data_IF_944605286587
#
_entry.id   IF_944605286587
#
_cell.length_a   1.000
_cell.length_b   1.000
_cell.length_c   1.000
_cell.angle_alpha   90.00
_cell.angle_beta   90.00
_cell.angle_gamma   90.00
#
_symmetry.space_group_name_H-M   'P 1'
#
loop_
_entity.id
_entity.type
_entity.pdbx_description
1 polymer ?
#
# COMPACT_ATOMS: atom_id res chain seq x y z
N UNK A 1 3.89 -21.01 -2.35
CA UNK A 1 3.89 -22.31 -3.17
C UNK A 1 5.32 -22.75 -3.80
N UNK A 2 5.64 -23.94 -3.64
CA UNK A 2 6.82 -24.65 -4.58
C UNK A 2 6.75 -23.90 -5.87
N UNK A 3 8.35 -23.42 -6.18
CA UNK A 3 8.65 -22.97 -7.65
C UNK A 3 9.21 -24.06 -8.43
N UNK A 4 9.00 -24.99 -9.30
CA UNK A 4 9.54 -25.74 -10.29
C UNK A 4 9.85 -24.89 -10.88
N UNK A 5 11.58 -25.19 -11.35
CA UNK A 5 12.48 -24.05 -11.98
C UNK A 5 12.85 -25.42 -13.09
N UNK A 6 12.74 -25.08 -14.07
CA UNK A 6 13.56 -25.82 -15.53
C UNK A 6 15.51 -25.83 -15.35
N UNK A 7 15.72 -26.94 -15.59
CA UNK A 7 17.28 -26.67 -15.22
C UNK A 7 18.31 -25.06 -16.00
N UNK A 8 17.50 -24.53 -16.80
CA UNK A 8 17.87 -23.37 -17.28
C UNK A 8 17.67 -21.64 -16.48
N UNK A 9 16.90 -22.27 -15.16
CA UNK A 9 16.72 -21.58 -14.38
C UNK A 9 15.31 -20.99 -14.84
N UNK A 10 14.49 -21.01 -15.75
CA UNK A 10 13.10 -20.58 -16.31
C UNK A 10 11.79 -21.13 -15.58
N UNK A 11 11.03 -20.35 -14.92
CA UNK A 11 10.06 -20.85 -14.26
C UNK A 11 9.10 -21.49 -15.04
N UNK A 12 8.52 -22.76 -14.24
CA UNK A 12 7.55 -24.15 -15.31
C UNK A 12 6.22 -23.01 -15.17
N UNK A 13 6.01 -22.89 -16.57
CA UNK A 13 4.06 -22.21 -16.46
C UNK A 13 3.36 -23.18 -16.46
N UNK A 14 2.42 -23.08 -15.73
CA UNK A 14 0.77 -23.78 -15.73
C UNK A 14 0.16 -23.81 -17.37
N UNK A 15 -0.68 -24.49 -17.18
CA UNK A 15 -1.88 -24.69 -18.11
C UNK A 15 -2.21 -22.97 -18.24
N UNK A 16 -2.42 -22.23 -19.44
CA UNK A 16 -3.13 -20.97 -19.43
C UNK A 16 -2.01 -19.64 -18.49
N UNK A 17 -1.03 -19.94 -18.19
CA UNK A 17 -0.37 -19.11 -17.08
C UNK A 17 0.42 -18.64 -18.33
N UNK A 18 0.78 -17.27 -18.37
CA UNK A 18 1.56 -16.30 -18.83
C UNK A 18 2.40 -15.49 -18.37
N UNK A 19 3.39 -15.00 -18.66
CA UNK A 19 4.56 -14.12 -18.60
C UNK A 19 3.76 -13.11 -18.59
N UNK A 20 3.30 -11.80 -17.77
CA UNK A 20 3.06 -10.31 -18.19
C UNK A 20 4.34 -9.95 -18.38
N UNK A 21 5.69 -9.92 -17.04
CA UNK A 21 6.55 -9.13 -16.69
C UNK A 21 8.03 -9.62 -16.28
N UNK A 22 9.23 -9.27 -16.78
CA UNK A 22 10.09 -10.06 -16.09
C UNK A 22 11.32 -9.15 -15.82
N UNK A 23 11.47 -8.93 -14.33
CA UNK A 23 12.36 -8.02 -14.25
C UNK A 23 14.00 -8.46 -12.89
N UNK A 24 15.20 -8.17 -14.14
CA UNK A 24 16.42 -9.00 -13.66
C UNK A 24 16.83 -8.08 -12.65
N UNK A 25 17.76 -8.44 -11.38
CA UNK A 25 18.52 -7.33 -10.60
C UNK A 25 17.94 -6.85 -9.61
N UNK A 26 15.96 -7.52 -9.08
CA UNK A 26 15.64 -7.37 -8.19
C UNK A 26 16.51 -7.27 -6.46
N UNK A 27 16.41 -6.78 -5.61
CA UNK A 27 16.69 -7.19 -4.45
C UNK A 27 15.69 -7.56 -3.36
N UNK A 28 14.97 -8.35 -3.49
CA UNK A 28 14.57 -9.01 -2.44
C UNK A 28 15.04 -8.61 -1.42
N UNK A 29 14.50 -7.90 -0.16
CA UNK A 29 14.92 -7.93 1.21
C UNK A 29 13.79 -8.36 2.42
N UNK A 30 13.93 -9.42 2.35
CA UNK A 30 13.32 -10.29 3.88
C UNK A 30 14.23 -10.96 5.32
N UNK A 31 13.17 -10.22 6.55
CA UNK A 31 13.88 -10.08 7.70
C UNK A 31 15.15 -9.53 7.76
N UNK A 32 15.23 -8.68 7.23
CA UNK A 32 16.67 -7.83 7.09
C UNK A 32 17.74 -8.49 5.91
N UNK A 33 17.85 -9.02 5.56
CA UNK A 33 18.99 -9.84 4.61
C UNK A 33 18.08 -9.24 2.96
N UNK A 34 19.08 -8.83 2.53
CA UNK A 34 18.61 -8.38 1.19
C UNK A 34 19.42 -9.74 0.31
N UNK A 35 18.51 -10.03 -1.01
CA UNK A 35 19.31 -11.48 -1.82
C UNK A 35 18.66 -10.88 -2.97
N UNK A 36 19.60 -10.71 -3.77
CA UNK A 36 19.23 -10.48 -5.65
C UNK A 36 18.57 -11.94 -6.14
N UNK A 37 17.97 -11.48 -6.68
CA UNK A 37 16.44 -12.34 -7.39
C UNK A 37 16.06 -11.62 -8.34
N UNK A 38 15.56 -12.32 -9.67
CA UNK A 38 14.85 -12.29 -11.04
C UNK A 38 13.45 -12.66 -10.40
N UNK A 39 12.34 -11.21 -10.93
CA UNK A 39 11.35 -11.37 -10.50
C UNK A 39 10.43 -11.24 -11.85
N UNK A 40 9.81 -12.88 -12.01
CA UNK A 40 8.57 -13.11 -12.91
C UNK A 40 7.45 -12.65 -12.07
N UNK A 41 6.80 -12.10 -12.85
CA UNK A 41 5.27 -11.60 -12.69
C UNK A 41 4.56 -12.22 -13.94
N UNK A 42 3.85 -13.65 -13.50
CA UNK A 42 2.66 -14.03 -14.50
C UNK A 42 1.16 -13.80 -14.35
N UNK A 43 0.34 -13.86 -14.93
CA UNK A 43 -0.99 -14.10 -14.63
C UNK A 43 -1.64 -14.31 -13.85
N UNK A 44 -0.94 -15.38 -12.81
CA UNK A 44 -1.39 -15.78 -11.66
C UNK A 44 -0.24 -15.78 -10.53
N UNK A 45 0.36 -15.32 -10.67
CA UNK A 45 1.48 -15.69 -9.02
C UNK A 45 2.61 -14.28 -9.64
N UNK A 46 3.57 -14.56 -8.42
CA UNK A 46 4.82 -13.69 -8.18
C UNK A 46 5.92 -14.55 -8.28
N UNK A 47 6.91 -14.81 -8.72
CA UNK A 47 8.05 -15.65 -8.58
C UNK A 47 9.47 -15.10 -8.51
N UNK A 48 9.81 -15.16 -7.87
CA UNK A 48 11.26 -15.14 -7.02
C UNK A 48 12.29 -16.11 -7.99
N UNK A 49 13.40 -16.08 -8.85
CA UNK A 49 13.91 -17.33 -9.16
C UNK A 49 14.62 -18.15 -8.48
N UNK A 50 15.68 -17.08 -7.75
CA UNK A 50 17.15 -17.14 -7.06
C UNK A 50 16.83 -18.06 -5.84
N UNK A 51 15.69 -17.32 -5.14
CA UNK A 51 14.87 -17.79 -3.97
C UNK A 51 14.26 -18.63 -4.55
N UNK A 52 13.47 -19.22 -5.35
CA UNK A 52 12.78 -20.66 -5.76
C UNK A 52 11.35 -20.07 -4.97
N UNK A 53 10.81 -18.80 -4.50
CA UNK A 53 9.88 -18.67 -4.11
C UNK A 53 8.83 -17.80 -5.10
N UNK A 54 7.64 -18.22 -4.80
CA UNK A 54 6.04 -17.37 -5.35
C UNK A 54 5.42 -17.58 -4.69
N UNK A 55 4.15 -16.63 -4.84
CA UNK A 55 3.24 -16.35 -4.15
C UNK A 55 1.74 -15.77 -5.32
N UNK A 56 0.88 -16.19 -4.98
CA UNK A 56 -0.23 -16.05 -5.69
C UNK A 56 -0.53 -14.74 -6.03
N UNK A 57 -0.84 -13.91 -7.16
CA UNK A 57 -1.53 -12.77 -7.30
C UNK A 57 -2.92 -12.24 -6.81
N UNK A 58 -3.39 -13.55 -6.49
CA UNK A 58 -4.90 -13.51 -5.70
C UNK A 58 -4.60 -12.87 -4.18
N UNK A 59 -3.53 -13.55 -3.91
CA UNK A 59 -3.03 -13.29 -2.22
C UNK A 59 -2.38 -11.57 -2.56
N UNK A 60 -2.25 -10.85 -2.94
CA UNK A 60 -1.78 -9.84 -2.91
C UNK A 60 -3.12 -8.59 -2.80
N UNK A 61 -2.62 -8.12 -1.44
CA UNK A 61 -3.97 -7.33 -0.93
C UNK A 61 -3.40 -5.77 -1.46
N UNK A 62 -2.02 -4.95 -1.62
CA UNK A 62 -2.07 -3.50 -2.28
C UNK A 62 -0.54 -3.82 -2.06
N UNK A 63 -0.20 -2.72 -3.28
CA UNK A 63 1.02 -2.80 -3.86
C UNK A 63 1.43 -1.19 -3.33
N UNK A 64 2.89 -0.77 -2.82
CA UNK A 64 2.93 0.67 -2.38
C UNK A 64 4.66 0.99 -3.16
N UNK A 65 4.70 1.80 -4.39
CA UNK A 65 5.68 2.12 -4.69
C UNK A 65 6.31 3.51 -3.87
N UNK A 66 7.62 3.41 -3.19
CA UNK A 66 8.30 4.04 -2.25
C UNK A 66 9.51 4.72 -2.61
N UNK A 67 9.97 5.99 -2.70
CA UNK A 67 11.35 6.18 -3.04
C UNK A 67 11.84 6.83 -1.67
N UNK A 68 13.25 5.49 -1.49
CA UNK A 68 13.77 6.22 0.63
C UNK A 68 14.83 6.64 -0.48
N UNK A 69 14.89 8.16 -0.53
CA UNK A 69 16.56 8.43 -0.39
C UNK A 69 16.47 10.11 -0.85
N UNK A 70 17.44 11.19 -0.02
CA UNK A 70 16.99 12.33 0.04
C UNK A 70 18.11 12.78 -1.45
N UNK A 71 17.77 13.51 -2.38
CA UNK A 71 18.42 13.54 -3.84
C UNK A 71 18.48 12.60 -4.83
N UNK A 72 17.54 11.73 -4.98
CA UNK A 72 17.05 10.49 -5.93
C UNK A 72 18.23 9.32 -6.12
N UNK A 73 19.35 9.41 -4.97
CA UNK A 73 20.04 8.57 -4.70
C UNK A 73 19.66 7.19 -3.71
N UNK A 74 18.09 7.13 -3.49
CA UNK A 74 17.62 6.25 -2.61
C UNK A 74 16.96 4.72 -3.51
N UNK A 75 16.78 4.18 -2.31
CA UNK A 75 17.03 2.79 -2.81
C UNK A 75 15.08 2.80 -3.10
N UNK A 76 14.32 2.46 -4.47
CA UNK A 76 13.26 2.26 -5.36
C UNK A 76 12.84 1.21 -4.91
N UNK A 77 12.03 1.53 -3.57
CA UNK A 77 11.25 0.14 -2.85
C UNK A 77 9.83 -0.28 -3.63
N UNK A 78 9.40 -0.99 -3.40
CA UNK A 78 7.96 -1.37 -3.73
C UNK A 78 7.66 -2.19 -2.90
N UNK A 79 6.47 -1.94 -1.52
CA UNK A 79 5.65 -2.60 -0.74
C UNK A 79 4.73 -3.40 -1.16
N UNK A 80 5.02 -4.51 -1.18
CA UNK A 80 4.12 -6.01 -1.32
C UNK A 80 3.43 -6.77 -0.12
N UNK A 81 2.16 -6.15 0.23
CA UNK A 81 1.19 -6.41 0.96
C UNK A 81 0.41 -7.62 0.72
N UNK A 82 0.47 -9.13 1.51
CA UNK A 82 0.02 -10.15 1.12
C UNK A 82 -1.42 -10.19 2.04
N UNK A 83 -2.57 -11.11 1.45
CA UNK A 83 -3.63 -11.37 2.38
C UNK A 83 -3.54 -12.49 3.43
N UNK A 84 -2.78 -13.44 2.95
CA UNK A 84 -2.45 -15.07 3.52
C UNK A 84 -1.03 -14.75 3.58
N UNK A 85 -0.29 -15.06 4.94
CA UNK A 85 1.12 -15.51 5.00
C UNK A 85 1.63 -16.15 4.03
N UNK A 86 2.81 -16.47 3.58
CA UNK A 86 3.23 -17.00 2.56
C UNK A 86 3.90 -18.01 3.30
N UNK A 87 3.64 -19.38 3.06
CA UNK A 87 5.26 -19.98 3.58
C UNK A 87 6.62 -19.96 3.24
N UNK A 88 7.17 -19.42 4.17
CA UNK A 88 9.34 -19.26 3.80
C UNK A 88 9.60 -20.25 4.25
N UNK A 89 10.26 -20.96 2.95
CA UNK A 89 11.01 -22.17 3.82
C UNK A 89 12.61 -21.97 4.28
N UNK A 90 12.52 -23.04 5.49
CA UNK A 90 13.44 -23.08 6.43
C UNK A 90 13.94 -22.34 7.39
N UNK A 91 13.82 -22.67 8.65
CA UNK A 91 13.64 -22.34 10.05
C UNK A 91 13.75 -21.26 10.69
N UNK A 92 13.08 -20.26 10.11
CA UNK A 92 12.55 -19.19 11.11
C UNK A 92 11.13 -18.54 11.25
N UNK A 93 10.54 -19.11 11.86
CA UNK A 93 8.92 -19.07 12.12
C UNK A 93 8.35 -17.82 12.22
N UNK A 94 8.47 -16.69 10.99
CA UNK A 94 7.99 -15.81 10.63
C UNK A 94 6.57 -15.45 9.47
N UNK A 95 5.40 -15.67 10.18
CA UNK A 95 4.19 -15.52 8.90
C UNK A 95 4.57 -13.95 8.01
N UNK A 96 5.32 -13.74 7.12
CA UNK A 96 5.79 -12.13 6.93
C UNK A 96 4.42 -12.12 5.80
N UNK A 97 3.47 -11.19 6.00
CA UNK A 97 1.94 -10.91 5.49
C UNK A 97 3.14 -9.42 4.47
N UNK A 98 3.86 -8.50 4.70
CA UNK A 98 4.77 -7.55 3.73
C UNK A 98 5.98 -7.92 3.39
N UNK A 99 6.49 -7.88 1.77
CA UNK A 99 7.29 -8.23 1.17
C UNK A 99 7.98 -6.63 0.48
N UNK A 100 9.63 -6.55 0.89
CA UNK A 100 10.06 -4.97 0.26
C UNK A 100 10.88 -5.32 -1.36
N UNK A 101 10.76 -4.86 -2.42
CA UNK A 101 11.12 -4.95 -3.34
C UNK A 101 12.15 -4.11 -3.92
N UNK A 102 13.47 -4.67 -3.85
CA UNK A 102 14.38 -2.90 -4.03
C UNK A 102 14.99 -2.86 -5.38
N UNK A 103 14.61 -2.29 -6.20
CA UNK A 103 15.05 -1.97 -7.79
C UNK A 103 15.92 -1.22 -7.87
N UNK A 104 16.78 -1.30 -8.87
CA UNK A 104 18.17 -0.10 -9.35
C UNK A 104 17.80 0.94 -9.53
N UNK A 105 16.37 1.22 -10.44
CA UNK A 105 15.74 2.63 -11.04
C UNK A 105 14.44 2.54 -10.60
N UNK A 106 14.32 4.14 -10.31
CA UNK A 106 12.88 4.01 -10.36
C UNK A 106 11.64 3.65 -11.59
N UNK A 107 12.11 4.16 -12.68
CA UNK A 107 11.84 3.42 -13.88
C UNK A 107 11.09 1.92 -13.65
N UNK A 108 12.36 1.17 -13.26
CA UNK A 108 11.83 -0.12 -13.24
C UNK A 108 10.87 -0.55 -12.63
N UNK A 109 11.07 -0.05 -11.11
CA UNK A 109 10.09 -0.01 -10.56
C UNK A 109 8.36 0.36 -10.78
N UNK A 110 8.43 1.46 -11.63
CA UNK A 110 7.18 1.91 -11.80
C UNK A 110 6.57 1.60 -12.78
N UNK A 111 7.14 0.65 -13.75
CA UNK A 111 6.89 -0.63 -14.50
C UNK A 111 6.15 -1.07 -14.46
N UNK A 112 7.35 -2.14 -13.32
CA UNK A 112 6.94 -3.52 -12.58
C UNK A 112 5.41 -3.54 -11.96
N UNK A 113 5.43 -1.78 -11.04
CA UNK A 113 3.92 -1.55 -10.28
C UNK A 113 2.94 -1.62 -10.94
N UNK A 114 3.25 -1.02 -12.33
CA UNK A 114 2.08 -0.75 -13.23
C UNK A 114 1.46 -2.42 -13.80
N UNK A 115 2.36 -2.85 -14.02
CA UNK A 115 2.46 -4.24 -14.92
C UNK A 115 1.67 -5.31 -13.34
N UNK A 116 2.06 -4.97 -12.30
CA UNK A 116 1.30 -5.75 -10.82
C UNK A 116 0.12 -5.19 -10.63
N UNK A 117 -0.36 -3.87 -10.97
CA UNK A 117 -1.66 -3.38 -10.66
C UNK A 117 -2.70 -3.37 -12.04
N UNK A 118 -1.98 -3.93 -13.06
CA UNK A 118 -2.48 -4.25 -13.97
C UNK A 118 -3.10 -5.63 -14.12
N UNK A 119 -2.11 -6.59 -13.90
CA UNK A 119 -2.44 -8.39 -13.38
C UNK A 119 -3.86 -7.99 -12.25
N UNK A 120 -3.50 -7.15 -11.29
CA UNK A 120 -4.85 -7.53 -10.10
C UNK A 120 -5.90 -7.21 -10.63
N UNK A 121 -5.86 -6.11 -11.01
CA UNK A 121 -7.21 -5.36 -11.98
C UNK A 121 -8.13 -6.21 -12.97
N UNK A 122 -7.29 -7.71 -13.32
CA UNK A 122 -7.67 -8.31 -14.36
C UNK A 122 -8.48 -9.22 -13.55
N UNK A 123 -7.46 -9.79 -12.52
CA UNK A 123 -7.69 -11.11 -12.07
C UNK A 123 -9.24 -10.55 -10.94
N UNK A 124 -9.45 -9.66 -10.24
CA UNK A 124 -10.23 -8.56 -10.14
C UNK A 124 -11.76 -8.23 -10.91
N UNK A 125 -11.53 -8.33 -12.40
CA UNK A 125 -12.65 -8.46 -13.18
C UNK A 125 -13.16 -9.92 -13.58
N UNK A 126 -12.18 -10.64 -13.70
CA UNK A 126 -12.47 -12.00 -14.21
C UNK A 126 -12.89 -12.90 -12.84
N UNK A 127 -12.48 -12.45 -11.32
CA UNK A 127 -13.34 -13.08 -10.31
C UNK A 127 -15.01 -12.13 -10.53
N UNK A 128 -15.19 -11.03 -10.62
CA UNK A 128 -16.46 -10.20 -10.65
C UNK A 128 -17.14 -11.12 -11.74
N UNK A 129 -16.80 -11.69 -12.76
CA UNK A 129 -17.28 -12.03 -14.18
C UNK A 129 -17.60 -13.44 -13.59
N UNK A 130 -17.20 -13.85 -12.67
CA UNK A 130 -17.55 -15.60 -12.29
C UNK A 130 -18.73 -15.27 -11.06
N UNK A 131 -18.52 -14.09 -10.12
CA UNK A 131 -19.56 -13.49 -9.45
C UNK A 131 -20.30 -13.67 -9.94
N UNK A 132 -20.86 -12.39 -11.12
CA UNK A 132 -22.02 -12.25 -11.84
C UNK A 132 -22.14 -13.69 -12.32
N UNK A 133 -21.83 -14.55 -12.94
CA UNK A 133 -22.34 -15.74 -13.39
C UNK A 133 -23.09 -16.59 -12.88
N UNK A 134 -22.29 -16.48 -11.52
CA UNK A 134 -22.69 -17.53 -10.20
C UNK A 134 -24.02 -16.88 -9.65
N UNK A 135 -24.21 -15.68 -9.76
CA UNK A 135 -25.57 -15.28 -9.23
C UNK A 135 -26.39 -15.00 -10.24
N UNK A 136 -26.13 -14.84 -11.71
CA UNK A 136 -27.19 -15.31 -12.47
C UNK A 136 -27.68 -16.40 -12.68
N UNK A 137 -27.06 -17.49 -12.30
CA UNK A 137 -27.46 -19.24 -12.45
C UNK A 137 -28.06 -19.10 -11.26
N UNK A 138 -28.09 -18.95 -9.73
CA UNK A 138 -29.03 -18.66 -9.02
C UNK A 138 -30.53 -18.00 -8.88
N UNK A 139 -30.09 -17.09 -9.78
CA UNK A 139 -31.46 -16.24 -9.89
C UNK A 139 -32.03 -17.22 -11.39
N UNK A 140 -31.96 -17.61 -12.03
CA UNK A 140 -32.26 -19.15 -13.22
C UNK A 140 -32.76 -19.83 -12.42
N UNK A 141 -32.12 -20.36 -10.82
CA UNK A 141 -32.86 -21.24 -10.33
C UNK A 141 -33.66 -20.46 -9.31
N UNK A 142 -34.13 -19.78 -9.36
CA UNK A 142 -35.26 -19.00 -8.34
C UNK A 142 -36.60 -18.62 -9.17
N UNK A 143 -36.70 -19.23 -10.39
CA UNK A 143 -37.78 -19.45 -11.03
C UNK A 143 -38.92 -20.61 -10.24
N UNK A 144 -39.62 -20.25 -9.59
CA UNK A 144 -40.30 -20.76 -8.69
C UNK A 144 -41.91 -20.48 -9.46
N UNK A 145 -42.59 -21.05 -9.59
CA UNK A 145 -44.19 -21.21 -9.87
C UNK A 145 -44.96 -19.99 -9.01
N UNK A 146 -44.58 -20.27 -7.70
CA UNK A 146 -44.64 -18.99 -6.62
C UNK A 146 -44.48 -17.83 -7.02
N UNK A 147 -43.25 -17.22 -7.96
CA UNK A 147 -43.21 -16.12 -8.59
C UNK A 147 -43.62 -15.74 -9.80
N UNK A 148 -44.74 -16.65 -10.51
CA UNK A 148 -45.18 -16.33 -11.77
C UNK A 148 -46.09 -15.52 -11.72
N UNK A 149 -46.47 -14.79 -12.83
CA UNK A 149 -47.62 -13.63 -12.63
C UNK A 149 -47.30 -12.28 -12.22
N UNK A 150 -48.30 -11.51 -11.98
CA UNK A 150 -48.54 -10.23 -11.39
C UNK A 150 -47.84 -10.02 -10.18
N UNK A 151 -48.72 -11.07 -9.24
CA UNK A 151 -48.32 -10.90 -7.58
C UNK A 151 -46.89 -11.72 -7.75
N UNK A 152 -46.61 -12.69 -8.22
CA UNK A 152 -44.83 -12.12 -8.46
C UNK A 152 -43.63 -11.14 -8.73
N UNK A 153 -44.34 -10.52 -9.42
CA UNK A 153 -43.59 -9.30 -10.48
C UNK A 153 -43.89 -8.32 -8.98
N UNK A 154 -44.61 -8.13 -8.49
CA UNK A 154 -45.05 -7.37 -7.40
C UNK A 154 -44.04 -7.68 -6.13
N UNK A 155 -44.10 -8.58 -5.68
CA UNK A 155 -43.13 -9.44 -4.64
C UNK A 155 -41.59 -9.26 -4.76
N UNK A 156 -41.11 -9.20 -6.12
CA UNK A 156 -40.15 -8.79 -7.28
C UNK A 156 -39.70 -7.60 -6.61
N UNK A 157 -40.27 -6.62 -6.98
CA UNK A 157 -40.19 -5.27 -6.73
C UNK A 157 -40.34 -4.96 -5.68
N UNK A 158 -40.71 -5.24 -4.66
CA UNK A 158 -40.99 -5.07 -3.06
C UNK A 158 -39.77 -5.36 -2.57
N UNK A 159 -39.23 -6.48 -2.70
CA UNK A 159 -37.74 -7.09 -2.39
C UNK A 159 -37.11 -6.05 -2.99
N UNK A 160 -36.96 -5.85 -4.03
CA UNK A 160 -35.98 -4.79 -4.70
C UNK A 160 -35.87 -3.86 -4.11
N UNK A 161 -37.04 -3.01 -3.53
CA UNK A 161 -36.70 -1.78 -3.15
C UNK A 161 -36.49 -1.67 -1.64
N UNK A 162 -36.76 -2.81 -0.28
CA UNK A 162 -36.53 -3.26 0.06
C UNK A 162 -34.55 -3.54 0.08
N UNK A 163 -34.38 -4.23 -0.93
CA UNK A 163 -32.68 -4.03 -1.04
C UNK A 163 -32.01 -2.52 -1.16
N UNK A 164 -32.80 -2.29 -1.85
CA UNK A 164 -32.56 -0.56 -1.82
C UNK A 164 -32.05 0.08 -0.93
N UNK A 165 -33.51 0.12 -0.11
CA UNK A 165 -33.30 0.49 1.36
C UNK A 165 -32.13 0.53 1.96
N UNK A 166 -31.82 -1.14 2.32
CA UNK A 166 -30.96 -1.41 2.73
C UNK A 166 -30.06 -0.75 2.32
N UNK A 167 -29.53 -0.78 1.10
CA UNK A 167 -28.05 -0.07 0.40
C UNK A 167 -28.15 1.19 0.96
N UNK A 168 -29.17 2.22 1.05
CA UNK A 168 -29.21 3.36 0.99
C UNK A 168 -28.59 3.75 2.80
N UNK A 169 -29.13 2.95 3.81
CA UNK A 169 -29.03 3.01 4.80
C UNK A 169 -27.55 2.69 5.22
N UNK A 170 -27.10 1.72 4.30
CA UNK A 170 -25.59 1.13 4.81
C UNK A 170 -24.62 2.45 4.41
N UNK A 171 -24.92 2.88 3.05
CA UNK A 171 -24.15 4.14 2.54
C UNK A 171 -24.68 5.34 3.49
N UNK A 172 -25.69 5.87 4.38
CA UNK A 172 -25.21 7.13 5.43
C UNK A 172 -25.13 6.29 6.36
N UNK A 173 -24.77 5.08 6.74
CA UNK A 173 -23.79 4.86 8.02
C UNK A 173 -22.45 4.61 7.92
N UNK A 174 -21.67 4.74 6.61
CA UNK A 174 -20.53 4.59 6.07
C UNK A 174 -20.18 5.55 6.27
N UNK A 175 -20.90 7.03 5.84
CA UNK A 175 -20.79 8.39 5.69
C UNK A 175 -20.77 8.85 7.20
N UNK A 176 -21.46 8.62 8.07
CA UNK A 176 -21.40 9.02 9.55
C UNK A 176 -20.34 8.42 10.08
N UNK A 177 -19.74 7.42 9.87
CA UNK A 177 -18.42 6.68 10.08
C UNK A 177 -17.31 7.98 9.32
N UNK A 178 -17.07 8.17 8.54
CA UNK A 178 -16.25 8.95 7.77
C UNK A 178 -16.21 10.37 8.20
N UNK A 179 -17.57 10.62 8.87
CA UNK A 179 -17.45 11.97 9.70
C UNK A 179 -16.73 11.99 10.83
N UNK A 180 -17.12 11.00 11.23
CA UNK A 180 -16.73 10.80 12.75
C UNK A 180 -15.37 10.74 12.48
N UNK A 181 -14.27 10.30 11.58
CA UNK A 181 -13.04 10.30 11.60
C UNK A 181 -12.75 11.32 10.98
N UNK A 182 -13.26 12.24 10.08
CA UNK A 182 -12.62 13.77 10.04
C UNK A 182 -12.94 14.57 11.04
N UNK A 183 -13.84 14.56 11.67
CA UNK A 183 -13.73 15.54 12.86
C UNK A 183 -12.70 15.25 14.07
N UNK A 184 -12.28 13.80 14.13
CA UNK A 184 -10.95 13.31 14.81
C UNK A 184 -9.56 14.07 14.02
N UNK A 185 -9.54 13.70 13.39
CA UNK A 185 -8.25 14.26 12.48
C UNK A 185 -8.61 15.72 12.46
N UNK A 186 -9.30 16.89 12.02
CA UNK A 186 -9.90 18.20 12.39
C UNK A 186 -9.31 18.94 13.88
N UNK A 187 -9.23 18.06 15.23
CA UNK A 187 -9.08 18.25 15.98
C UNK A 187 -7.76 17.71 16.50
N UNK A 188 -6.90 16.61 15.85
CA UNK A 188 -5.90 16.94 15.83
C UNK A 188 -4.78 17.87 15.55
N UNK A 189 -5.06 18.49 14.09
CA UNK A 189 -4.74 19.53 13.36
C UNK A 189 -4.86 20.78 14.14
N UNK A 190 -5.99 20.83 14.83
CA UNK A 190 -6.11 22.01 15.80
C UNK A 190 -5.54 21.97 17.17
N UNK A 191 -4.90 20.66 17.78
CA UNK A 191 -3.90 20.57 18.42
C UNK A 191 -2.58 20.82 18.67
N UNK A 192 -2.18 20.35 16.93
CA UNK A 192 -0.66 20.70 16.28
C UNK A 192 -0.39 22.44 15.93
N UNK A 193 -1.53 23.05 15.45
CA UNK A 193 -1.61 24.66 15.46
C UNK A 193 -1.66 25.11 16.69
N UNK A 194 -2.13 24.35 18.00
CA UNK A 194 -1.82 25.97 19.29
C UNK A 194 -0.18 25.04 19.45
N UNK A 195 -0.29 23.44 19.62
CA UNK A 195 1.50 23.46 19.87
C UNK A 195 2.39 23.89 19.37
N UNK A 196 2.33 24.37 17.50
CA UNK A 196 3.44 24.71 17.37
C UNK A 196 3.34 26.68 17.65
N UNK A 197 2.32 26.86 17.57
CA UNK A 197 2.06 28.53 17.98
C UNK A 197 2.98 28.32 19.65
N UNK A 198 2.68 27.73 20.80
CA UNK A 198 2.81 27.83 22.00
C UNK A 198 4.77 26.99 22.09
N UNK A 199 4.91 26.21 21.37
CA UNK A 199 6.27 25.93 20.85
C UNK A 199 7.48 27.36 20.33
N UNK A 200 6.79 28.22 19.30
CA UNK A 200 7.53 29.13 19.03
C UNK A 200 7.74 30.63 20.33
N UNK A 201 6.91 30.40 20.76
CA UNK A 201 6.65 31.67 22.27
C UNK A 201 7.93 30.76 23.14
N UNK A 202 7.98 29.62 23.30
CA UNK A 202 8.87 29.36 24.14
C UNK A 202 10.07 29.32 23.84
N UNK A 203 9.78 29.13 22.49
CA UNK A 203 11.62 28.79 22.08
C UNK A 203 12.43 30.58 21.54
N UNK A 204 11.16 31.08 21.45
CA UNK A 204 11.56 32.72 21.17
C UNK A 204 11.99 33.49 22.83
N UNK A 205 11.90 32.91 23.77
CA UNK A 205 11.54 33.38 25.07
C UNK A 205 13.37 32.67 25.48
N UNK A 206 13.44 31.52 25.25
CA UNK A 206 14.53 31.03 25.91
C UNK A 206 15.84 31.51 24.92
N UNK A 207 15.79 31.79 23.41
CA UNK A 207 16.66 32.03 22.66
C UNK A 207 16.71 33.59 22.84
N UNK A 208 16.28 33.98 23.48
CA UNK A 208 16.49 35.75 24.05
C UNK A 208 17.30 35.54 25.16
N UNK A 209 17.22 34.79 26.14
CA UNK A 209 18.00 34.67 27.97
C UNK A 209 19.28 34.30 27.23
N UNK A 210 19.20 33.21 26.12
CA UNK A 210 20.97 33.08 25.63
C UNK A 210 21.12 34.23 24.83
N UNK A 211 21.32 34.76 24.05
CA UNK A 211 21.57 36.14 23.68
C UNK A 211 22.08 37.16 24.92
N UNK A 212 21.52 37.33 25.35
CA UNK A 212 22.05 38.04 27.00
C UNK A 212 23.07 37.64 27.53
N UNK A 213 23.04 36.01 27.71
CA UNK A 213 24.21 35.47 28.18
C UNK A 213 25.64 35.02 27.33
N UNK A 214 25.39 35.58 26.17
CA UNK A 214 26.68 35.95 25.06
C UNK A 214 26.95 37.31 25.20
N UNK A 215 26.31 38.50 25.18
CA UNK A 215 26.38 39.58 25.81
C UNK A 215 27.51 39.70 26.92
N UNK A 216 27.23 38.90 27.80
CA UNK A 216 27.79 39.12 29.14
C UNK A 216 29.04 38.48 28.73
N UNK A 217 29.03 37.67 27.91
CA UNK A 217 30.77 37.20 27.62
C UNK A 217 31.82 37.96 27.01
N UNK A 218 31.51 38.83 26.48
CA UNK A 218 31.73 39.58 25.99
C UNK A 218 32.37 39.59 24.66
N UNK A 219 31.71 38.66 23.75
CA UNK A 219 30.98 38.60 22.88
C UNK A 219 30.26 39.75 21.67
N UNK A 220 30.74 40.37 21.13
CA UNK A 220 30.42 41.50 20.40
C UNK A 220 28.97 41.32 19.24
N UNK A 221 29.36 40.29 18.42
CA UNK A 221 27.94 39.79 17.66
C UNK A 221 28.07 38.26 17.39
N UNK A 222 27.82 37.45 18.64
CA UNK A 222 27.20 36.09 18.62
C UNK A 222 26.65 35.87 17.47
N UNK A 223 26.73 34.85 16.51
CA UNK A 223 26.17 34.01 15.33
C UNK A 223 25.38 33.16 16.91
N UNK A 224 23.78 33.50 16.42
CA UNK A 224 23.00 32.67 16.78
C UNK A 224 21.66 32.15 15.82
N UNK A 225 20.90 31.49 15.91
CA UNK A 225 19.89 31.01 15.09
C UNK A 225 18.86 32.55 15.11
N UNK A 226 18.43 33.19 16.06
CA UNK A 226 18.31 34.49 15.61
C UNK A 226 18.54 35.59 14.89
N UNK A 227 19.76 35.84 15.20
CA UNK A 227 21.03 37.23 13.88
C UNK A 227 21.25 36.07 12.77
N UNK A 228 21.03 35.20 12.27
CA UNK A 228 21.59 34.42 11.11
C UNK A 228 20.36 33.50 10.60
N UNK A 229 19.20 32.97 11.02
CA UNK A 229 18.09 32.67 10.78
C UNK A 229 18.64 30.90 10.25
N UNK A 230 18.12 31.08 8.40
CA UNK A 230 18.73 30.27 7.76
C UNK A 230 20.60 30.07 7.13
N UNK A 231 21.02 30.98 7.50
CA UNK A 231 22.23 30.51 7.29
C UNK A 231 23.29 30.39 8.80
N UNK A 232 22.95 30.13 10.06
CA UNK A 232 23.32 30.19 11.31
C UNK A 232 23.82 28.20 10.89
N UNK A 233 23.09 27.43 10.13
CA UNK A 233 24.59 26.45 9.63
C UNK A 233 25.36 26.35 9.10
N UNK A 234 25.44 27.31 8.18
CA UNK A 234 26.33 27.57 7.23
C UNK A 234 28.01 28.55 7.56
N UNK A 235 27.10 29.12 8.71
CA UNK A 235 28.66 29.79 9.38
C UNK A 235 29.41 29.31 10.85
N UNK A 236 29.11 28.10 11.12
CA UNK A 236 29.39 27.08 12.08
C UNK A 236 29.97 26.15 11.42
N UNK A 237 29.76 26.07 10.59
CA UNK A 237 31.08 25.22 9.81
C UNK A 237 32.14 25.18 9.69
#
# INVERSE_FOLDING_TARGET
>A
EDVELSEARRVLLADGEVECAVQEDVRLERDGERVRTTVVLTNRRVVFVEAALGFALADVREAKSRSAGFFGRGDTLLDVELRAPFETDAAVSAHATSLALVFCTATLRDRFHEELQQGMRRLALDAAAEAQRAQAALARQAFTTTNAGVSGIMRAQDHLHASVDRAVDSAFSDLETLMAHAKQMVAIAEQLAARDASAQDADDEQQRDELERFKLFGIASPVTRVSHGASFHCELA
#
